data_IF_175146098111
#
_entry.id   IF_175146098111
#
_cell.length_a   1.000
_cell.length_b   1.000
_cell.length_c   1.000
_cell.angle_alpha   90.00
_cell.angle_beta   90.00
_cell.angle_gamma   90.00
#
_symmetry.space_group_name_H-M   'P 1'
#
loop_
_entity.id
_entity.type
_entity.pdbx_description
1 polymer ?
#
# COMPACT_ATOMS: atom_id res chain seq x y z
N UNK A 1 -14.94 -26.85 -39.64
CA UNK A 1 -15.52 -27.36 -38.60
C UNK A 1 -14.55 -27.21 -37.39
N UNK A 2 -13.70 -26.26 -36.62
CA UNK A 2 -13.05 -26.37 -35.49
C UNK A 2 -13.22 -25.28 -34.02
N UNK A 3 -14.30 -24.53 -34.41
CA UNK A 3 -14.93 -23.98 -33.35
C UNK A 3 -15.33 -23.96 -32.09
N UNK A 4 -15.84 -25.19 -31.99
CA UNK A 4 -16.53 -25.93 -30.65
C UNK A 4 -15.96 -26.39 -29.57
N UNK A 5 -14.36 -26.66 -29.77
CA UNK A 5 -13.43 -27.43 -28.67
C UNK A 5 -12.74 -25.85 -27.48
N UNK A 6 -13.10 -24.89 -28.23
CA UNK A 6 -12.56 -23.75 -27.27
C UNK A 6 -13.50 -22.97 -26.17
N UNK A 7 -14.96 -23.10 -26.17
CA UNK A 7 -15.88 -22.90 -25.27
C UNK A 7 -15.82 -23.53 -23.78
N UNK A 8 -15.95 -25.09 -24.07
CA UNK A 8 -16.10 -25.89 -22.99
C UNK A 8 -14.73 -25.61 -22.11
N UNK A 9 -13.69 -25.38 -22.69
CA UNK A 9 -12.26 -25.15 -22.07
C UNK A 9 -12.29 -23.90 -21.15
N UNK A 10 -13.14 -22.79 -21.95
CA UNK A 10 -12.96 -21.40 -20.92
C UNK A 10 -14.22 -21.91 -20.19
N UNK A 11 -15.38 -22.22 -20.21
CA UNK A 11 -16.46 -22.49 -18.78
C UNK A 11 -15.71 -23.31 -17.92
N UNK A 12 -14.82 -24.57 -18.14
CA UNK A 12 -14.33 -25.15 -17.11
C UNK A 12 -13.48 -24.21 -15.70
N UNK A 13 -12.40 -23.67 -16.70
CA UNK A 13 -11.34 -23.08 -16.42
C UNK A 13 -11.83 -21.33 -15.66
N UNK A 14 -13.18 -21.04 -16.33
CA UNK A 14 -13.75 -20.02 -15.11
C UNK A 14 -14.50 -20.58 -13.83
N UNK A 15 -15.04 -21.82 -14.46
CA UNK A 15 -15.67 -22.53 -12.73
C UNK A 15 -15.07 -23.32 -12.13
N UNK A 16 -13.68 -23.43 -12.03
CA UNK A 16 -12.76 -23.88 -11.50
C UNK A 16 -12.03 -22.64 -10.63
N UNK A 17 -12.08 -21.56 -10.95
CA UNK A 17 -11.23 -20.16 -10.56
C UNK A 17 -12.52 -19.66 -9.38
N UNK A 18 -13.99 -19.84 -9.72
CA UNK A 18 -14.15 -19.50 -8.66
C UNK A 18 -14.42 -19.89 -7.25
N UNK A 19 -14.94 -21.78 -7.74
CA UNK A 19 -14.74 -22.28 -6.52
C UNK A 19 -13.21 -22.51 -5.61
N UNK A 20 -12.27 -21.83 -6.20
CA UNK A 20 -11.21 -21.38 -5.51
C UNK A 20 -10.64 -20.36 -4.86
N UNK A 21 -11.86 -19.30 -5.06
CA UNK A 21 -12.11 -17.81 -4.30
C UNK A 21 -13.06 -17.87 -2.94
N UNK A 22 -13.89 -18.80 -3.03
CA UNK A 22 -14.85 -19.22 -2.22
C UNK A 22 -14.37 -20.02 -0.85
N UNK A 23 -12.99 -21.32 -1.27
CA UNK A 23 -12.13 -21.82 0.34
C UNK A 23 -11.06 -20.51 1.21
N UNK A 24 -11.36 -19.45 1.00
CA UNK A 24 -10.09 -18.54 1.66
C UNK A 24 -10.84 -17.63 2.85
N UNK A 25 -12.08 -18.01 2.70
CA UNK A 25 -12.77 -16.92 3.40
C UNK A 25 -13.31 -16.76 4.96
N UNK A 26 -12.43 -17.63 5.32
CA UNK A 26 -12.50 -17.75 7.18
C UNK A 26 -11.36 -18.09 8.55
N UNK A 27 -10.56 -16.67 8.39
CA UNK A 27 -10.06 -16.71 9.41
C UNK A 27 -10.64 -15.53 10.26
N UNK A 28 -11.37 -15.47 11.49
CA UNK A 28 -11.96 -14.57 12.34
C UNK A 28 -10.81 -15.00 13.71
N UNK A 29 -10.03 -14.28 13.95
CA UNK A 29 -9.48 -14.36 15.15
C UNK A 29 -10.20 -13.76 16.21
N UNK A 30 -10.59 -14.67 17.14
CA UNK A 30 -11.56 -14.46 18.08
C UNK A 30 -11.22 -13.20 19.08
N UNK A 31 -10.15 -12.93 19.45
CA UNK A 31 -9.41 -11.91 19.73
C UNK A 31 -9.94 -9.95 19.24
N UNK A 32 -9.98 -9.79 19.94
CA UNK A 32 -10.36 -7.85 19.44
C UNK A 32 -9.28 -7.92 19.26
N UNK A 33 -8.71 -7.63 20.64
CA UNK A 33 -7.53 -7.19 21.45
C UNK A 33 -6.15 -7.29 20.30
N UNK A 34 -5.99 -8.54 20.11
CA UNK A 34 -4.83 -9.38 19.29
C UNK A 34 -4.94 -8.70 17.90
N UNK A 35 -6.30 -8.99 17.30
CA UNK A 35 -6.48 -8.28 15.89
C UNK A 35 -5.90 -6.66 15.35
N UNK A 36 -6.22 -6.31 16.93
CA UNK A 36 -5.83 -4.47 16.82
C UNK A 36 -4.43 -4.61 16.37
N UNK A 37 -3.84 -5.02 18.04
CA UNK A 37 -2.19 -4.94 17.58
C UNK A 37 -1.87 -5.69 17.18
N UNK A 38 -2.07 -6.86 16.03
CA UNK A 38 -1.68 -7.06 15.01
C UNK A 38 -1.60 -6.11 13.99
N UNK A 39 -3.06 -5.69 13.52
CA UNK A 39 -3.10 -4.06 12.45
C UNK A 39 -2.17 -3.63 12.96
N UNK A 40 -2.53 -2.58 14.48
CA UNK A 40 -1.34 -1.50 14.49
C UNK A 40 0.32 -1.77 14.56
N UNK A 41 0.77 -3.42 15.00
CA UNK A 41 2.31 -3.85 14.98
C UNK A 41 2.71 -3.68 13.33
N UNK A 42 1.71 -4.13 12.55
CA UNK A 42 1.97 -4.26 10.74
C UNK A 42 2.23 -2.96 10.36
N UNK A 43 1.88 -1.87 10.55
CA UNK A 43 2.09 -0.61 10.09
C UNK A 43 3.46 -0.19 10.80
N UNK A 44 4.23 -0.96 11.97
CA UNK A 44 5.21 -0.37 12.42
C UNK A 44 6.44 -0.95 12.01
N UNK A 45 7.36 -0.27 11.91
CA UNK A 45 8.46 -0.78 10.96
C UNK A 45 9.65 -1.76 12.29
N UNK A 46 10.24 -2.89 12.25
CA UNK A 46 11.26 -2.96 13.29
C UNK A 46 12.38 -1.83 13.03
N UNK A 47 13.01 -1.47 14.25
CA UNK A 47 14.03 0.00 13.97
C UNK A 47 15.52 -0.76 14.43
N UNK A 48 15.64 -2.26 14.34
CA UNK A 48 16.63 -3.15 14.43
C UNK A 48 17.21 -3.98 13.47
N UNK A 49 15.77 -4.19 12.93
CA UNK A 49 15.96 -5.15 11.86
C UNK A 49 15.66 -4.64 10.33
N UNK A 50 16.23 -5.57 9.14
CA UNK A 50 15.89 -5.32 7.72
C UNK A 50 15.02 -5.29 7.06
N UNK A 51 13.61 -4.36 7.26
CA UNK A 51 12.89 -4.16 6.08
C UNK A 51 11.83 -4.98 6.50
N UNK A 52 11.58 -5.10 8.12
CA UNK A 52 10.94 -6.15 8.59
C UNK A 52 9.72 -5.27 9.51
N UNK A 53 8.44 -5.57 9.61
CA UNK A 53 7.01 -4.97 10.16
C UNK A 53 8.01 -5.39 11.90
N UNK A 54 6.68 -4.47 12.84
CA UNK A 54 7.04 -4.54 14.08
C UNK A 54 6.28 -6.26 14.29
N UNK A 55 5.18 -6.26 13.60
CA UNK A 55 4.30 -7.66 13.72
C UNK A 55 5.41 -8.95 13.48
N UNK A 56 5.80 -8.60 12.82
CA UNK A 56 6.64 -10.33 12.23
C UNK A 56 8.23 -10.50 12.75
N UNK A 57 8.68 -8.84 13.65
CA UNK A 57 9.92 -9.73 14.11
C UNK A 57 10.36 -9.89 15.42
N UNK A 58 11.08 -10.58 15.75
CA UNK A 58 11.41 -11.30 17.13
C UNK A 58 12.56 -10.82 17.13
N UNK A 59 13.00 -9.41 16.95
CA UNK A 59 14.21 -9.09 17.73
C UNK A 59 13.97 -8.81 19.08
N UNK A 60 14.84 -8.73 20.25
CA UNK A 60 14.50 -8.42 21.66
C UNK A 60 13.86 -6.85 21.62
N UNK A 61 14.50 -5.89 21.24
CA UNK A 61 13.87 -4.43 21.16
C UNK A 61 12.31 -4.65 20.69
N UNK A 62 12.25 -5.70 19.62
CA UNK A 62 10.98 -5.79 18.88
C UNK A 62 10.08 -6.40 20.22
N UNK A 63 9.69 -7.43 20.78
CA UNK A 63 9.38 -7.88 21.64
C UNK A 63 9.17 -6.97 23.20
N UNK A 64 9.97 -6.00 23.32
CA UNK A 64 10.22 -5.11 24.16
C UNK A 64 8.34 -4.08 24.04
N UNK A 65 8.92 -3.57 22.76
CA UNK A 65 7.66 -2.43 22.35
C UNK A 65 6.49 -3.30 21.90
N UNK A 66 6.11 -4.58 21.69
CA UNK A 66 5.04 -5.17 21.62
C UNK A 66 4.16 -5.27 23.01
N UNK A 67 5.19 -5.23 24.12
CA UNK A 67 4.79 -5.62 25.67
C UNK A 67 4.54 -3.90 25.85
N UNK A 68 5.11 -2.88 25.47
CA UNK A 68 4.88 -1.81 25.63
C UNK A 68 3.40 -1.59 24.79
N UNK A 69 3.41 -1.77 23.55
CA UNK A 69 2.17 -1.54 22.91
C UNK A 69 1.02 -1.90 23.60
N UNK A 70 1.28 -3.23 23.96
CA UNK A 70 0.17 -4.09 24.68
C UNK A 70 -0.22 -3.29 25.82
N UNK A 71 0.19 -2.89 26.32
CA UNK A 71 -0.15 -2.19 27.73
C UNK A 71 -0.68 -0.96 27.72
N UNK A 72 -0.59 0.03 27.01
CA UNK A 72 -1.05 1.32 26.83
C UNK A 72 -2.56 0.49 25.24
N UNK A 73 -2.81 -0.39 25.25
CA UNK A 73 -4.08 -0.50 24.65
C UNK A 73 -4.46 -1.20 25.63
N UNK A 74 -4.55 -1.66 26.83
CA UNK A 74 -5.18 -2.43 27.96
C UNK A 74 -5.05 -1.33 28.46
N UNK A 75 -4.55 -0.09 28.89
CA UNK A 75 -4.95 1.16 29.48
C UNK A 75 -5.72 2.28 28.96
N UNK A 76 -6.18 1.55 27.61
CA UNK A 76 -7.59 2.29 26.58
C UNK A 76 -6.69 3.53 25.42
N UNK A 77 -5.22 3.67 25.43
CA UNK A 77 -4.84 4.37 24.63
C UNK A 77 -5.82 3.82 22.95
N UNK A 78 -5.77 4.87 22.22
CA UNK A 78 -6.37 4.39 20.87
C UNK A 78 -4.86 4.60 19.94
N UNK A 79 -4.76 4.24 18.88
CA UNK A 79 -3.99 3.70 18.31
C UNK A 79 -3.04 4.97 17.41
N UNK A 80 -3.43 6.04 17.41
CA UNK A 80 -2.64 7.28 17.21
C UNK A 80 -2.11 7.59 18.26
N UNK A 81 -2.65 7.87 19.27
CA UNK A 81 -2.05 7.78 20.75
C UNK A 81 -0.54 7.01 20.86
N UNK A 82 -1.24 5.61 20.89
CA UNK A 82 0.13 5.07 20.65
C UNK A 82 1.15 5.10 19.30
N UNK A 83 0.87 5.56 18.46
CA UNK A 83 1.91 5.99 17.16
C UNK A 83 2.56 7.19 17.89
N UNK A 84 2.15 8.02 18.70
CA UNK A 84 2.40 9.46 18.64
C UNK A 84 3.58 9.14 19.39
N UNK A 85 3.23 8.33 20.57
CA UNK A 85 4.20 7.82 21.82
C UNK A 85 5.57 7.54 20.82
N UNK A 86 5.32 6.26 20.19
CA UNK A 86 6.28 6.02 19.59
C UNK A 86 7.47 6.76 18.49
N UNK A 87 6.58 7.55 17.94
CA UNK A 87 6.85 8.38 17.23
C UNK A 87 7.75 9.63 17.87
N UNK A 88 7.42 10.20 18.77
CA UNK A 88 8.46 11.25 19.84
C UNK A 88 9.02 10.81 20.53
N UNK A 89 9.53 9.13 20.67
CA UNK A 89 10.46 8.77 21.54
C UNK A 89 11.60 7.99 20.36
N UNK A 90 10.99 7.77 19.05
CA UNK A 90 11.59 7.11 18.59
C UNK A 90 11.76 7.65 16.71
N UNK A 91 11.21 8.57 16.55
CA UNK A 91 11.32 9.36 15.18
C UNK A 91 10.44 8.67 14.53
N UNK A 92 9.83 9.71 13.03
CA UNK A 92 9.60 9.51 12.49
C UNK A 92 9.44 7.78 11.78
N UNK A 93 10.88 7.33 11.75
CA UNK A 93 11.03 6.26 10.91
C UNK A 93 10.41 4.38 11.64
N UNK A 94 9.66 4.51 12.94
CA UNK A 94 8.89 3.75 13.25
C UNK A 94 7.80 3.23 12.67
N UNK A 95 7.23 4.45 11.59
CA UNK A 95 6.20 3.98 10.83
C UNK A 95 6.98 3.84 9.64
N UNK A 96 6.50 2.39 9.68
CA UNK A 96 6.71 1.48 8.16
C UNK A 96 6.24 2.16 6.66
N UNK A 97 5.11 3.27 7.01
CA UNK A 97 4.98 4.00 5.73
C UNK A 97 4.90 5.38 6.44
N UNK A 98 5.06 6.53 5.54
CA UNK A 98 5.15 7.55 6.10
C UNK A 98 3.86 8.02 5.49
N UNK A 99 3.74 8.95 6.89
CA UNK A 99 2.29 9.58 6.96
C UNK A 99 2.32 11.26 5.91
N UNK A 100 1.18 11.34 5.21
CA UNK A 100 0.93 12.58 4.50
C UNK A 100 1.15 13.81 4.96
N UNK A 101 2.26 14.26 4.93
CA UNK A 101 2.14 15.55 5.72
C UNK A 101 2.91 16.53 4.80
N UNK A 102 2.26 18.07 4.66
CA UNK A 102 3.20 18.96 3.96
C UNK A 102 4.31 18.80 3.76
N UNK A 103 5.10 18.58 4.42
CA UNK A 103 6.65 18.28 4.09
C UNK A 103 7.04 17.25 3.44
N UNK A 104 6.00 15.92 3.12
CA UNK A 104 6.22 15.18 1.92
C UNK A 104 5.30 15.26 1.17
N UNK A 105 4.69 16.65 0.96
CA UNK A 105 4.23 16.65 -0.30
C UNK A 105 4.61 16.54 -1.21
N UNK A 106 6.01 17.32 -1.32
CA UNK A 106 6.50 17.29 -2.93
C UNK A 106 7.14 16.15 -3.57
N UNK A 107 6.81 15.13 -2.54
CA UNK A 107 7.39 13.42 -3.19
C UNK A 107 6.49 12.79 -3.34
N UNK A 108 5.08 13.16 -2.91
CA UNK A 108 3.83 12.92 -3.42
C UNK A 108 3.07 13.48 -4.59
N UNK A 109 3.56 14.35 -5.14
CA UNK A 109 2.71 15.23 -6.04
C UNK A 109 3.58 15.48 -7.32
N UNK A 110 4.83 15.42 -6.94
CA UNK A 110 6.32 15.14 -7.88
C UNK A 110 6.03 14.64 -9.29
N UNK A 111 5.95 13.46 -9.26
CA UNK A 111 5.65 12.55 -9.81
C UNK A 111 4.47 12.77 -10.92
N UNK A 112 3.34 13.28 -10.16
CA UNK A 112 2.22 13.79 -11.17
C UNK A 112 2.53 14.91 -11.98
N UNK A 113 2.69 15.51 -10.78
CA UNK A 113 3.77 17.14 -11.85
C UNK A 113 4.60 16.99 -12.90
N UNK A 114 5.07 16.30 -13.19
CA UNK A 114 6.30 15.54 -13.62
C UNK A 114 5.45 15.38 -15.09
N UNK A 115 4.72 14.45 -14.91
CA UNK A 115 4.11 13.54 -16.18
C UNK A 115 3.22 14.63 -16.51
N UNK A 116 2.19 15.40 -15.87
CA UNK A 116 1.59 16.64 -16.31
C UNK A 116 2.70 17.20 -17.31
N UNK A 117 3.48 18.01 -16.92
CA UNK A 117 4.59 18.82 -17.69
C UNK A 117 5.09 17.80 -19.01
N UNK A 118 5.18 16.82 -18.71
CA UNK A 118 6.13 15.94 -20.20
C UNK A 118 4.94 16.03 -21.17
N UNK A 119 3.69 15.46 -20.80
CA UNK A 119 2.47 15.59 -21.09
C UNK A 119 1.93 16.90 -22.27
N UNK A 120 2.51 17.96 -21.36
CA UNK A 120 1.49 19.47 -21.84
C UNK A 120 2.68 20.01 -23.58
N UNK A 121 4.06 19.09 -23.00
CA UNK A 121 4.85 19.69 -23.75
C UNK A 121 4.50 18.46 -25.05
N UNK A 122 4.26 17.40 -24.94
CA UNK A 122 4.18 16.70 -26.04
C UNK A 122 2.93 16.90 -26.92
N UNK A 123 1.93 17.52 -26.26
CA UNK A 123 0.82 17.85 -26.92
C UNK A 123 0.98 18.86 -27.24
N UNK A 124 1.52 19.49 -27.09
CA UNK A 124 1.91 21.00 -27.76
C UNK A 124 3.09 21.18 -28.92
N UNK A 125 3.72 19.97 -29.02
CA UNK A 125 4.34 19.77 -30.25
C UNK A 125 3.58 19.02 -31.34
N UNK A 126 2.91 17.88 -31.29
CA UNK A 126 2.25 17.01 -31.83
C UNK A 126 1.16 17.85 -32.21
N UNK A 127 0.72 19.23 -31.79
CA UNK A 127 -0.43 20.09 -32.37
C UNK A 127 0.29 21.18 -33.41
N UNK A 128 1.32 21.22 -32.68
CA UNK A 128 1.88 22.44 -33.71
C UNK A 128 2.40 21.95 -35.29
N UNK A 129 3.22 20.26 -35.31
CA UNK A 129 3.01 20.04 -36.36
C UNK A 129 1.90 19.70 -37.27
N UNK A 130 0.98 19.22 -36.44
CA UNK A 130 -0.58 19.00 -37.73
C UNK A 130 -1.19 20.55 -38.31
N UNK A 131 -0.42 21.60 -37.99
CA UNK A 131 -0.66 22.10 -38.55
C UNK A 131 0.37 22.82 -40.01
N UNK A 132 1.25 22.38 -40.35
CA UNK A 132 2.27 22.94 -40.88
C UNK A 132 2.37 21.97 -42.20
N UNK A 133 1.11 20.38 -42.08
CA UNK A 133 1.31 19.51 -43.44
C UNK A 133 -0.06 20.25 -44.06
N UNK A 134 -0.76 21.38 -44.09
CA UNK A 134 -1.59 22.15 -44.96
C UNK A 134 -1.73 23.32 -45.48
N UNK A 135 0.05 24.04 -45.68
CA UNK A 135 0.29 24.34 -47.11
C UNK A 135 1.16 23.65 -47.99
N UNK A 136 1.63 22.87 -48.24
CA UNK A 136 2.96 22.33 -49.07
C UNK A 136 1.33 21.50 -49.83
N UNK A 137 0.24 21.49 -50.06
CA UNK A 137 -0.76 20.93 -50.77
C UNK A 137 -1.98 21.43 -51.86
N UNK A 138 -1.24 22.65 -52.21
CA UNK A 138 -1.89 23.73 -53.07
C UNK A 138 -1.03 24.08 -54.48
#
# INVERSE_FOLDING_TARGET
MSSGRSWVRFRVLACGLVLMCLAIGARAGTDPLADRMHRLTQDLRCLVCQNESLADSHAPLAMDLKREIRGMMERGHSDAQIRGFLTQRYGDFVNYQPAFRVSTLLLWVGPLLLLAAGGFIVWRTVRARARGTVEDGA
#
